data_IF_682664131069
#
_entry.id   IF_682664131069
#
_cell.length_a   1.000
_cell.length_b   1.000
_cell.length_c   1.000
_cell.angle_alpha   90.00
_cell.angle_beta   90.00
_cell.angle_gamma   90.00
#
_symmetry.space_group_name_H-M   'P 1'
#
loop_
_entity.id
_entity.type
_entity.pdbx_description
1 polymer ?
#
# COMPACT_ATOMS: atom_id res chain seq x y z
N UNK A 1 7.02 33.32 -10.67
CA UNK A 1 6.19 32.14 -9.30
C UNK A 1 6.65 31.54 -9.97
N UNK A 2 7.35 30.22 -9.73
CA UNK A 2 7.55 29.25 -10.11
C UNK A 2 6.77 28.32 -9.88
N UNK A 3 6.74 27.53 -10.89
CA UNK A 3 5.51 26.67 -11.37
C UNK A 3 6.33 25.58 -9.85
N UNK A 4 5.60 24.94 -9.19
CA UNK A 4 6.16 23.99 -8.35
C UNK A 4 6.06 22.66 -9.22
N UNK A 5 7.09 21.87 -9.78
CA UNK A 5 6.64 20.89 -10.23
C UNK A 5 5.93 19.92 -9.43
N UNK A 6 5.31 18.90 -9.51
CA UNK A 6 4.62 17.68 -9.19
C UNK A 6 5.36 16.30 -9.08
N UNK A 7 5.73 16.66 -7.71
CA UNK A 7 6.62 15.14 -7.71
C UNK A 7 5.84 13.95 -7.68
N UNK A 8 5.92 12.79 -8.89
CA UNK A 8 5.19 11.53 -8.61
C UNK A 8 5.80 10.59 -7.82
N UNK A 9 5.14 9.74 -6.83
CA UNK A 9 5.12 9.26 -5.56
C UNK A 9 4.38 7.55 -5.99
N UNK A 10 5.42 7.01 -6.20
CA UNK A 10 4.81 5.23 -6.31
C UNK A 10 4.09 4.93 -4.66
N UNK A 11 3.55 4.10 -4.96
CA UNK A 11 3.09 3.82 -3.29
C UNK A 11 2.71 2.31 -3.96
N UNK A 12 4.00 1.17 -3.25
CA UNK A 12 3.48 0.08 -3.04
C UNK A 12 2.81 -0.66 -2.00
N UNK A 13 1.41 -1.27 -2.13
CA UNK A 13 0.17 -1.65 -1.14
C UNK A 13 0.10 -3.15 -1.12
N UNK A 14 -0.28 -3.75 0.42
CA UNK A 14 -0.98 -4.70 0.15
C UNK A 14 -2.18 -4.41 1.13
N UNK A 15 -3.42 -4.63 0.82
CA UNK A 15 -4.84 -3.80 0.90
C UNK A 15 -4.90 -4.71 2.33
N UNK A 16 -4.33 -5.72 2.72
CA UNK A 16 -4.60 -6.29 3.71
C UNK A 16 -3.67 -6.10 5.07
N UNK A 17 -2.60 -5.29 4.49
CA UNK A 17 -1.80 -4.96 5.49
C UNK A 17 -2.39 -3.74 6.45
N UNK A 18 -2.49 -3.48 8.08
CA UNK A 18 -3.04 -2.59 8.75
C UNK A 18 -2.01 -1.12 8.42
N UNK A 19 -0.91 -1.61 8.78
CA UNK A 19 0.11 -0.61 8.44
C UNK A 19 0.89 -0.02 7.27
N UNK A 20 0.11 -0.37 5.85
CA UNK A 20 0.21 0.27 4.37
C UNK A 20 -1.02 0.84 4.69
N UNK A 21 -2.09 0.40 5.14
CA UNK A 21 -3.68 1.24 5.24
C UNK A 21 -3.56 2.97 6.31
N UNK A 22 -2.46 2.32 7.37
CA UNK A 22 -2.54 3.92 7.73
C UNK A 22 -1.67 4.83 7.00
N UNK A 23 -0.45 4.68 6.60
CA UNK A 23 0.57 5.12 5.59
C UNK A 23 -0.12 5.77 4.41
N UNK A 24 -1.04 5.09 3.88
CA UNK A 24 -2.16 5.46 2.61
C UNK A 24 -2.91 6.19 2.98
N UNK A 25 -3.30 6.08 4.62
CA UNK A 25 -4.52 7.41 4.66
C UNK A 25 -3.14 8.65 5.11
N UNK A 26 -2.46 8.93 5.60
CA UNK A 26 -1.00 9.67 5.53
C UNK A 26 -0.87 10.49 4.19
N UNK A 27 -0.87 9.46 3.49
CA UNK A 27 -0.02 10.12 1.99
C UNK A 27 -1.12 10.82 1.17
N UNK A 28 -1.77 10.55 1.43
CA UNK A 28 -3.34 11.11 1.05
C UNK A 28 -3.68 12.37 1.65
N UNK A 29 -3.75 12.59 3.10
CA UNK A 29 -3.35 14.15 3.61
C UNK A 29 -2.45 14.97 2.98
N UNK A 30 -0.90 14.25 3.00
CA UNK A 30 0.41 14.87 2.11
C UNK A 30 -0.53 15.40 1.00
N UNK A 31 -0.64 15.12 -0.15
CA UNK A 31 -1.01 15.07 -1.29
C UNK A 31 -2.37 17.08 -1.01
N UNK A 32 -2.67 16.87 -0.20
CA UNK A 32 -3.76 18.18 0.18
C UNK A 32 -2.64 19.61 -0.01
N UNK A 33 -1.68 18.82 1.20
CA UNK A 33 -0.25 19.65 1.15
C UNK A 33 0.85 20.16 0.83
N UNK A 34 1.32 19.36 0.14
CA UNK A 34 2.46 19.08 -0.44
C UNK A 34 1.91 18.71 -2.54
N UNK A 35 2.51 19.53 -3.31
CA UNK A 35 2.33 19.48 -4.61
C UNK A 35 3.04 17.45 -5.07
N UNK A 36 2.45 16.41 -4.39
CA UNK A 36 2.81 15.37 -5.41
C UNK A 36 0.96 14.55 -5.93
N UNK A 37 1.74 13.32 -6.74
CA UNK A 37 0.69 12.62 -7.43
C UNK A 37 1.21 11.22 -6.86
N UNK A 38 0.32 10.69 -6.00
CA UNK A 38 0.60 9.13 -5.87
C UNK A 38 -0.30 8.52 -7.30
N UNK A 39 0.92 7.21 -7.54
CA UNK A 39 0.41 6.12 -8.07
C UNK A 39 0.41 4.49 -7.09
N UNK A 40 -0.88 4.18 -7.33
CA UNK A 40 -1.07 3.27 -6.30
C UNK A 40 -0.29 2.24 -7.41
N UNK A 41 0.41 1.04 -6.33
CA UNK A 41 1.26 0.13 -6.77
C UNK A 41 0.96 -1.42 -6.13
N UNK A 42 0.63 -2.57 -6.70
CA UNK A 42 0.46 -3.63 -5.91
C UNK A 42 1.78 -4.71 -5.53
N UNK A 43 1.38 -4.97 -3.65
CA UNK A 43 2.51 -5.51 -3.81
C UNK A 43 1.55 -6.67 -2.72
N UNK A 44 2.62 -7.77 -2.61
CA UNK A 44 1.85 -9.13 -1.73
C UNK A 44 2.70 -9.12 -0.79
N UNK A 45 2.40 -8.99 0.65
CA UNK A 45 2.75 -10.38 1.38
C UNK A 45 2.81 -11.35 1.59
N UNK A 46 1.66 -12.45 0.80
CA UNK A 46 1.53 -13.89 0.88
C UNK A 46 2.77 -13.65 -0.14
N UNK A 47 3.57 -13.00 -1.38
CA UNK A 47 4.41 -13.46 -2.20
C UNK A 47 5.48 -13.26 -1.22
N UNK A 48 5.61 -12.32 -0.80
CA UNK A 48 7.38 -11.95 0.18
C UNK A 48 7.17 -12.83 1.23
N UNK A 49 5.92 -13.64 1.84
CA UNK A 49 6.69 -14.66 3.08
C UNK A 49 6.17 -16.31 2.55
N UNK A 50 6.61 -16.19 0.95
CA UNK A 50 6.45 -17.85 0.76
C UNK A 50 8.15 -18.24 0.78
N UNK A 51 7.78 -19.41 1.10
CA UNK A 51 8.94 -20.52 1.81
C UNK A 51 9.77 -19.74 3.44
N UNK A 52 9.50 -18.57 3.82
CA UNK A 52 9.43 -18.07 5.31
C UNK A 52 9.15 -18.96 5.98
N UNK A 53 9.91 -18.44 7.45
CA UNK A 53 9.17 -19.54 8.46
C UNK A 53 8.85 -18.01 8.92
N UNK A 54 7.94 -17.38 9.13
CA UNK A 54 7.35 -16.32 9.86
C UNK A 54 5.97 -16.83 10.64
N UNK A 55 5.92 -16.60 11.84
CA UNK A 55 5.12 -17.03 13.04
C UNK A 55 3.89 -16.56 12.26
N UNK A 56 2.77 -17.50 13.02
CA UNK A 56 1.62 -17.67 12.92
C UNK A 56 0.79 -16.51 12.81
N UNK A 57 0.55 -15.72 13.21
CA UNK A 57 0.42 -14.33 13.25
C UNK A 57 0.35 -13.33 12.02
N UNK A 58 1.65 -14.03 11.75
CA UNK A 58 1.79 -12.73 10.30
C UNK A 58 1.27 -13.43 9.03
N UNK A 59 0.98 -14.90 9.17
CA UNK A 59 0.69 -15.79 8.16
C UNK A 59 -0.99 -15.37 8.10
N UNK A 60 -1.60 -15.33 8.88
CA UNK A 60 -2.68 -15.58 9.42
C UNK A 60 -3.88 -14.15 8.55
N UNK A 61 -4.59 -14.80 7.63
CA UNK A 61 -5.51 -14.11 6.80
C UNK A 61 -5.14 -13.19 5.82
N UNK A 62 -3.19 -13.34 5.31
CA UNK A 62 -2.47 -13.16 4.16
C UNK A 62 -3.43 -13.96 2.85
N UNK A 63 -3.73 -13.89 1.94
CA UNK A 63 -4.15 -14.59 1.00
C UNK A 63 -4.07 -13.98 -0.34
N UNK A 64 -3.84 -14.61 -1.54
CA UNK A 64 -3.42 -14.24 -2.65
C UNK A 64 -4.63 -13.16 -3.40
N UNK A 65 -6.02 -13.34 -2.75
CA UNK A 65 -7.13 -12.97 -3.19
C UNK A 65 -7.75 -11.62 -3.65
N UNK A 66 -7.31 -10.70 -2.21
CA UNK A 66 -7.28 -9.31 -2.79
C UNK A 66 -6.89 -8.78 -3.64
N UNK A 67 -5.32 -9.03 -3.69
CA UNK A 67 -4.48 -8.34 -4.51
C UNK A 67 -4.66 -8.50 -5.73
N UNK A 68 -4.77 -10.40 -6.24
CA UNK A 68 -5.22 -10.49 -7.79
C UNK A 68 -6.46 -9.87 -8.21
N UNK A 69 -7.05 -9.21 -7.37
CA UNK A 69 -8.66 -8.62 -7.93
C UNK A 69 -8.01 -7.21 -7.80
N UNK A 70 -7.15 -6.59 -7.14
CA UNK A 70 -6.51 -5.30 -7.44
C UNK A 70 -5.76 -5.59 -8.89
N UNK A 71 -5.18 -6.20 -9.25
CA UNK A 71 -4.26 -6.41 -10.42
C UNK A 71 -5.21 -6.71 -11.41
N UNK A 72 -6.78 -7.54 -11.07
CA UNK A 72 -7.23 -7.68 -12.36
C UNK A 72 -7.63 -6.64 -12.78
N UNK A 73 -8.38 -5.47 -11.62
CA UNK A 73 -9.27 -4.34 -12.12
C UNK A 73 -8.06 -3.44 -12.58
N UNK A 74 -7.03 -3.33 -12.16
CA UNK A 74 -5.59 -2.71 -13.06
C UNK A 74 -5.70 -2.82 -14.92
N UNK A 75 -5.53 -4.14 -14.83
CA UNK A 75 -5.27 -4.66 -15.96
C UNK A 75 -6.68 -4.24 -17.41
N UNK A 76 -7.56 -4.31 -16.05
CA UNK A 76 -8.99 -3.69 -17.24
C UNK A 76 -9.08 -2.43 -17.47
N UNK A 77 -8.80 -1.78 -16.42
CA UNK A 77 -9.24 -0.04 -16.16
C UNK A 77 -8.15 0.74 -16.24
N UNK A 78 -6.88 0.05 -16.08
CA UNK A 78 -5.93 1.02 -15.44
C UNK A 78 -5.75 1.24 -14.02
N UNK A 79 -4.62 2.01 -13.92
CA UNK A 79 -3.55 1.85 -12.68
C UNK A 79 -4.38 2.83 -11.56
N UNK A 80 -5.30 3.61 -12.30
CA UNK A 80 -5.53 4.83 -12.08
C UNK A 80 -7.20 4.32 -10.79
N UNK A 81 -7.64 3.52 -11.47
CA UNK A 81 -8.22 3.01 -10.46
C UNK A 81 -8.26 2.04 -8.97
N UNK A 82 -6.83 1.94 -9.05
CA UNK A 82 -6.16 1.22 -7.62
C UNK A 82 -6.18 2.11 -6.26
N UNK A 83 -6.63 3.55 -6.31
CA UNK A 83 -6.35 4.52 -5.69
C UNK A 83 -7.91 4.06 -4.68
N UNK A 84 -8.64 4.35 -5.64
CA UNK A 84 -10.51 3.94 -5.13
C UNK A 84 -10.28 2.69 -4.91
N UNK A 85 -10.43 1.48 -5.47
CA UNK A 85 -10.55 0.58 -4.89
C UNK A 85 -9.66 -0.07 -3.52
N UNK A 86 -8.31 0.54 -3.26
CA UNK A 86 -7.99 0.43 -2.08
C UNK A 86 -8.78 0.79 -0.84
N UNK A 87 -9.31 2.14 -1.37
CA UNK A 87 -9.66 2.72 -0.42
C UNK A 87 -10.97 1.96 0.30
N UNK A 88 -11.74 1.41 -0.42
CA UNK A 88 -12.90 0.79 -0.12
C UNK A 88 -12.50 -0.49 0.32
N UNK A 89 -11.41 -1.13 0.08
CA UNK A 89 -10.98 -2.52 0.86
C UNK A 89 -10.79 -2.45 2.03
N UNK A 90 -9.76 -0.87 2.24
CA UNK A 90 -9.39 -0.46 3.63
C UNK A 90 -10.45 -0.35 4.73
N UNK A 91 -11.46 0.37 4.10
CA UNK A 91 -12.63 1.17 4.94
C UNK A 91 -12.89 -0.57 5.74
N UNK A 92 -13.66 -1.64 4.91
CA UNK A 92 -13.89 -2.82 4.72
C UNK A 92 -12.95 -3.72 5.74
N UNK A 93 -11.71 -4.13 5.54
CA UNK A 93 -10.84 -4.92 6.09
C UNK A 93 -10.51 -4.19 7.56
N UNK A 94 -10.02 -2.50 7.66
CA UNK A 94 -9.60 -2.36 8.83
C UNK A 94 -10.68 -1.66 9.61
N UNK A 95 -11.68 -0.81 9.31
CA UNK A 95 -12.83 -0.32 10.31
C UNK A 95 -14.08 -1.60 10.21
N UNK A 96 -14.27 -1.97 9.53
CA UNK A 96 -15.61 -2.64 9.59
C UNK A 96 -15.11 -3.85 9.92
N UNK A 97 -13.80 -4.42 9.79
CA UNK A 97 -13.24 -5.67 9.52
C UNK A 97 -14.36 -6.83 9.22
N UNK A 98 -14.99 -6.27 7.78
CA UNK A 98 -15.05 -7.41 7.30
C UNK A 98 -14.24 -8.66 6.95
N UNK A 99 -14.83 -9.71 6.27
CA UNK A 99 -14.27 -11.27 6.18
C UNK A 99 -13.80 -10.92 4.92
N UNK A 100 -12.32 -11.15 4.26
CA UNK A 100 -11.11 -11.33 2.69
C UNK A 100 -12.00 -12.32 2.19
N UNK A 101 -13.70 -12.25 1.93
CA UNK A 101 -14.24 -13.26 0.99
C UNK A 101 -14.57 -12.84 0.08
N UNK A 102 -15.17 -13.54 -1.32
CA UNK A 102 -15.82 -12.86 -2.64
C UNK A 102 -16.80 -12.00 -2.34
N UNK A 103 -17.68 -11.89 -1.23
CA UNK A 103 -18.73 -11.33 -1.41
C UNK A 103 -18.25 -9.34 -0.70
N UNK A 104 -17.21 -9.40 0.16
CA UNK A 104 -16.49 -8.12 0.51
C UNK A 104 -15.23 -7.24 -0.59
N UNK A 105 -15.21 -8.56 -1.49
CA UNK A 105 -14.44 -7.78 -2.64
C UNK A 105 -15.85 -7.49 -4.25
N UNK A 106 -16.67 -8.67 -3.82
CA UNK A 106 -17.44 -7.56 -4.83
C UNK A 106 -18.38 -6.53 -4.46
N UNK A 107 -18.40 -6.00 -2.96
CA UNK A 107 -18.76 -5.02 -2.77
C UNK A 107 -17.86 -3.77 -2.78
N UNK A 108 -16.73 -3.80 -2.82
CA UNK A 108 -15.56 -2.91 -2.59
C UNK A 108 -15.52 -2.91 -3.68
N UNK A 109 -15.77 -3.49 -5.11
CA UNK A 109 -15.43 -3.12 -6.30
C UNK A 109 -16.60 -2.30 -7.05
N UNK A 110 -17.99 -2.96 -6.45
CA UNK A 110 -19.03 -1.82 -6.89
C UNK A 110 -19.18 -0.77 -6.26
N UNK A 111 -18.70 -0.49 -4.53
CA UNK A 111 -18.51 0.92 -4.50
C UNK A 111 -16.87 1.71 -4.66
N UNK A 112 -16.50 1.23 -5.70
CA UNK A 112 -15.24 1.61 -6.40
C UNK A 112 -15.66 2.15 -7.32
N UNK A 113 -17.17 1.74 -8.17
CA UNK A 113 -17.63 2.04 -9.67
C UNK A 113 -16.88 1.25 -10.65
N UNK A 114 -16.74 0.13 -10.28
CA UNK A 114 -15.63 -1.01 -11.28
C UNK A 114 -17.00 -2.80 -10.89
N UNK A 115 -16.53 -3.65 -11.69
CA UNK A 115 -17.45 -4.59 -11.90
C UNK A 115 -17.27 -5.60 -10.81
N UNK A 116 -17.92 -5.85 -10.31
CA UNK A 116 -18.28 -6.52 -9.11
C UNK A 116 -17.99 -8.32 -9.56
N UNK A 117 -17.79 -8.56 -10.70
CA UNK A 117 -17.43 -10.07 -11.18
C UNK A 117 -16.07 -10.13 -11.16
N UNK A 118 -15.57 -9.31 -11.19
CA UNK A 118 -13.64 -9.27 -10.77
C UNK A 118 -13.19 -9.75 -9.65
N UNK A 119 -13.95 -9.90 -8.73
CA UNK A 119 -13.66 -10.28 -7.18
C UNK A 119 -13.87 -12.33 -7.90
N UNK A 120 -14.00 -12.71 -8.72
CA UNK A 120 -13.55 -14.15 -9.21
C UNK A 120 -11.97 -14.36 -9.80
N UNK A 121 -11.32 -13.27 -9.83
CA UNK A 121 -9.92 -13.51 -10.43
C UNK A 121 -9.11 -13.83 -8.86
N UNK A 122 -10.15 -13.53 -7.64
CA UNK A 122 -9.23 -13.98 -6.21
C UNK A 122 -8.78 -15.36 -6.34
N UNK A 123 -9.44 -16.30 -7.13
CA UNK A 123 -9.12 -17.60 -6.82
C UNK A 123 -8.67 -18.34 -8.18
N UNK A 124 -8.04 -17.12 -9.21
CA UNK A 124 -7.41 -17.07 -10.37
C UNK A 124 -5.81 -17.00 -10.37
N UNK A 125 -4.75 -17.97 -10.48
CA UNK A 125 -3.53 -17.66 -10.64
C UNK A 125 -3.02 -16.71 -11.81
N UNK A 126 -3.84 -16.44 -12.90
CA UNK A 126 -3.95 -15.99 -14.36
C UNK A 126 -3.00 -14.28 -13.80
N UNK A 127 -3.15 -13.75 -12.77
CA UNK A 127 -3.02 -12.34 -12.24
C UNK A 127 -1.41 -12.87 -11.50
N UNK A 128 -1.08 -13.97 -11.23
CA UNK A 128 0.12 -13.80 -10.62
C UNK A 128 1.09 -13.39 -10.80
N UNK A 129 1.42 -13.41 -12.13
CA UNK A 129 2.47 -12.88 -13.40
C UNK A 129 2.70 -11.36 -13.17
N UNK A 130 1.94 -11.12 -13.11
CA UNK A 130 1.68 -9.39 -12.96
C UNK A 130 2.06 -8.96 -11.59
N UNK A 131 1.16 -9.57 -10.42
CA UNK A 131 1.04 -9.15 -9.49
C UNK A 131 2.44 -9.46 -8.65
N UNK A 132 3.58 -10.54 -9.15
CA UNK A 132 4.95 -10.91 -8.69
C UNK A 132 5.89 -9.59 -9.31
N UNK A 133 5.70 -9.39 -10.71
CA UNK A 133 6.33 -8.68 -11.45
C UNK A 133 6.25 -6.93 -10.90
N UNK A 134 5.19 -6.54 -10.37
CA UNK A 134 5.15 -5.29 -9.62
C UNK A 134 5.26 -5.60 -7.91
N UNK A 135 5.20 -6.46 -7.58
CA UNK A 135 5.94 -6.83 -6.33
C UNK A 135 7.62 -6.65 -6.42
N UNK A 136 7.82 -7.18 -7.48
CA UNK A 136 9.07 -6.92 -7.52
C UNK A 136 9.99 -5.73 -7.57
N UNK A 137 9.52 -4.87 -8.64
CA UNK A 137 9.54 -3.36 -8.79
C UNK A 137 9.41 -2.69 -7.85
N UNK A 138 9.26 -2.95 -6.45
CA UNK A 138 8.92 -2.43 -5.19
C UNK A 138 10.19 -2.77 -4.62
N UNK A 139 10.09 -4.21 -4.17
CA UNK A 139 11.15 -4.66 -2.99
C UNK A 139 12.73 -4.77 -3.73
N UNK A 140 12.72 -5.07 -4.65
CA UNK A 140 13.85 -4.77 -5.34
C UNK A 140 14.47 -3.51 -4.83
N UNK A 141 14.08 -2.46 -4.91
CA UNK A 141 14.43 -0.94 -4.43
C UNK A 141 14.66 -0.97 -2.97
N UNK A 142 14.13 -1.63 -1.79
CA UNK A 142 14.27 -1.56 -0.62
C UNK A 142 15.08 -2.55 0.07
N UNK A 143 15.04 -4.03 -0.79
CA UNK A 143 15.40 -5.40 -0.15
C UNK A 143 14.02 -6.08 0.34
N UNK A 144 14.48 -7.06 1.04
CA UNK A 144 12.95 -8.46 1.04
C UNK A 144 13.24 -8.76 2.74
N UNK A 145 13.71 -8.22 3.28
CA UNK A 145 13.79 -7.80 4.79
C UNK A 145 12.71 -7.25 5.39
N UNK A 146 12.13 -6.50 4.77
CA UNK A 146 11.24 -5.31 5.02
C UNK A 146 9.58 -5.72 4.61
N UNK A 147 8.77 -5.36 4.92
CA UNK A 147 6.80 -5.44 4.41
C UNK A 147 6.60 -4.11 3.65
N UNK A 148 5.79 -3.72 3.99
CA UNK A 148 4.73 -2.98 3.12
C UNK A 148 4.42 -1.58 4.18
N UNK A 149 4.50 -0.59 3.44
CA UNK A 149 4.09 0.20 2.28
C UNK A 149 5.49 0.65 1.86
N UNK A 150 5.88 0.12 0.60
CA UNK A 150 6.99 0.74 -0.18
C UNK A 150 7.07 1.96 -0.91
N UNK A 151 7.72 2.99 -0.36
CA UNK A 151 7.41 4.50 -0.99
C UNK A 151 8.52 4.70 -1.87
N UNK A 152 8.18 5.05 -3.19
CA UNK A 152 9.68 5.65 -4.00
C UNK A 152 9.10 7.16 -4.61
N UNK A 153 10.06 7.89 -4.34
CA UNK A 153 9.73 9.71 -4.83
C UNK A 153 11.16 10.13 -5.15
N UNK A 154 11.29 11.05 -6.37
CA UNK A 154 12.48 11.10 -6.87
C UNK A 154 13.40 10.49 -7.08
N UNK A 155 13.40 9.03 -7.37
CA UNK A 155 15.12 8.00 -7.40
C UNK A 155 14.93 7.56 -5.98
N UNK A 156 14.79 7.91 -4.90
CA UNK A 156 15.17 7.16 -3.47
C UNK A 156 13.73 6.37 -3.39
N UNK A 157 13.64 5.46 -3.01
CA UNK A 157 12.68 4.34 -2.24
C UNK A 157 13.06 4.16 -0.66
N UNK A 158 12.10 3.61 0.02
CA UNK A 158 12.10 3.69 1.20
C UNK A 158 10.92 2.28 1.51
N UNK A 159 11.12 1.98 2.85
CA UNK A 159 9.99 1.01 3.50
C UNK A 159 9.44 1.80 4.93
N UNK A 160 7.92 1.85 4.71
CA UNK A 160 7.12 3.06 5.72
C UNK A 160 6.97 4.46 4.65
N UNK A 161 6.61 5.49 6.03
CA UNK A 161 6.66 5.13 7.56
C UNK A 161 5.57 3.78 8.40
N UNK A 162 6.33 3.43 8.81
CA UNK A 162 5.27 2.88 9.97
C UNK A 162 4.93 3.55 11.05
N UNK A 163 3.57 3.90 10.86
CA UNK A 163 3.19 5.01 12.17
C UNK A 163 1.84 4.91 12.85
N UNK A 164 1.05 4.96 13.62
CA UNK A 164 0.11 5.03 14.09
C UNK A 164 -0.10 6.11 15.09
N UNK A 165 -1.74 6.53 15.65
CA UNK A 165 -2.26 7.00 14.27
C UNK A 165 -1.80 6.96 13.17
N UNK A 166 -3.09 7.93 12.46
CA UNK A 166 -2.92 8.28 10.77
C UNK A 166 -2.40 10.05 11.44
N UNK A 167 -0.95 10.57 10.92
CA UNK A 167 -0.90 11.76 10.95
C UNK A 167 -1.65 12.72 10.29
N UNK A 168 -2.58 13.68 10.84
CA UNK A 168 -2.69 14.78 9.86
C UNK A 168 -2.36 16.14 9.60
N UNK A 169 -2.78 17.12 9.16
CA UNK A 169 -2.66 18.14 8.98
C UNK A 169 -1.21 18.97 8.63
N UNK A 170 -0.62 19.39 9.71
CA UNK A 170 0.77 19.99 9.56
C UNK A 170 1.59 18.91 10.11
N UNK A 171 1.17 18.10 10.82
CA UNK A 171 1.83 16.98 11.41
C UNK A 171 2.06 15.58 10.28
N UNK A 172 1.41 15.47 9.36
CA UNK A 172 1.23 15.28 8.22
C UNK A 172 2.37 15.24 7.41
N UNK A 173 2.61 16.50 7.03
CA UNK A 173 3.18 17.31 6.12
C UNK A 173 4.76 17.70 6.93
N UNK A 174 4.57 17.75 8.16
CA UNK A 174 6.51 17.39 8.50
C UNK A 174 6.96 16.65 8.74
N UNK A 175 6.40 15.02 8.82
CA UNK A 175 6.32 14.07 9.05
C UNK A 175 7.06 13.43 7.16
N UNK A 176 6.13 14.51 6.38
CA UNK A 176 6.59 14.17 4.37
C UNK A 176 7.83 14.57 4.27
N UNK A 177 8.19 15.93 4.64
CA UNK A 177 9.54 16.50 4.45
C UNK A 177 10.64 16.17 5.73
N UNK A 178 10.43 15.55 6.89
CA UNK A 178 11.50 14.88 7.25
C UNK A 178 11.68 13.60 6.59
N UNK A 179 10.65 12.60 6.20
CA UNK A 179 11.28 11.62 5.53
C UNK A 179 12.17 11.67 4.35
N UNK A 180 11.51 12.89 3.44
CA UNK A 180 12.42 13.17 2.36
C UNK A 180 13.56 13.29 2.27
N UNK A 181 13.97 14.62 3.50
CA UNK A 181 15.14 15.10 3.80
C UNK A 181 16.32 13.29 4.66
N UNK A 182 15.51 12.73 5.59
CA UNK A 182 16.48 11.51 5.80
C UNK A 182 16.61 10.61 4.65
N UNK A 183 15.99 10.33 3.41
CA UNK A 183 15.59 9.32 2.71
C UNK A 183 16.60 10.00 1.35
N UNK A 184 17.10 10.95 1.17
CA UNK A 184 17.58 11.74 0.26
C UNK A 184 19.29 11.74 1.10
N UNK A 185 19.60 11.53 2.07
CA UNK A 185 21.27 11.21 2.88
C UNK A 185 21.63 9.92 2.36
N UNK A 186 22.73 10.47 1.35
CA UNK A 186 23.32 9.51 1.52
C UNK A 186 24.04 8.38 2.43
N UNK A 187 24.01 7.32 1.89
CA UNK A 187 24.76 5.73 2.61
C UNK A 187 23.45 6.10 3.87
N UNK A 188 22.36 6.63 3.62
CA UNK A 188 21.14 6.39 5.11
C UNK A 188 20.84 4.96 4.73
N UNK A 189 20.26 4.24 5.77
CA UNK A 189 19.95 2.76 5.21
C UNK A 189 18.03 2.37 5.96
N UNK A 190 18.86 2.92 7.59
CA UNK A 190 17.25 2.14 8.58
C UNK A 190 17.69 3.23 9.51
N UNK A 191 16.35 3.95 9.61
CA UNK A 191 15.40 4.40 11.21
C UNK A 191 15.04 3.63 11.75
N UNK A 192 14.92 3.15 12.62
CA UNK A 192 13.54 2.13 13.55
C UNK A 192 13.60 2.42 14.71
N UNK A 193 12.74 1.90 15.80
CA UNK A 193 12.39 1.99 16.91
C UNK A 193 11.32 1.02 17.37
N UNK A 194 11.15 0.76 18.50
CA UNK A 194 10.13 -0.38 18.92
C UNK A 194 8.72 0.20 18.80
N UNK A 195 8.08 -0.65 18.21
CA UNK A 195 6.79 -0.53 18.12
C UNK A 195 5.26 -1.27 19.68
N UNK A 196 5.12 0.03 20.14
CA UNK A 196 4.69 0.08 21.59
C UNK A 196 2.93 0.25 21.29
N UNK A 197 2.85 0.51 20.41
CA UNK A 197 1.29 0.37 20.05
C UNK A 197 0.70 -0.57 18.94
N UNK A 198 -0.47 -0.67 18.97
CA UNK A 198 -1.05 -1.65 17.75
C UNK A 198 -2.04 -0.26 16.65
N UNK A 199 -1.97 -0.98 15.64
CA UNK A 199 -2.19 -0.13 14.30
C UNK A 199 -4.03 0.39 15.03
N UNK A 200 -4.31 2.08 15.18
CA UNK A 200 -5.11 2.79 15.04
C UNK A 200 -5.48 3.63 13.66
N UNK A 201 -7.10 3.41 13.29
CA UNK A 201 -7.09 3.88 12.21
C UNK A 201 -8.20 5.16 12.40
N UNK A 202 -8.18 5.66 13.71
CA UNK A 202 -8.81 7.01 13.91
C UNK A 202 -10.54 6.72 14.26
#
# INVERSE_FOLDING_TARGET
MSEQSVSAVDFWFDPQCPWAWIASRWITEVRELRPISVRWRVMSLAVLNEGRDVPHKYRVGLGFGPVRVCVAAEQKYGPEVLGRLYTELGVRYHHEKAPKDRATLEAALAAAGLDAGLAAAMDSTEYDTALRASHRDGMDRVGYDVGTPVIAVDGNAFFGPVVTPVPRGEAAARLWDGVLLVTATDGFFELKRTRDRKPDFG
#
